data_IF_091344695481
#
_entry.id   IF_091344695481
#
_cell.length_a   1.000
_cell.length_b   1.000
_cell.length_c   1.000
_cell.angle_alpha   90.00
_cell.angle_beta   90.00
_cell.angle_gamma   90.00
#
_symmetry.space_group_name_H-M   'P 1'
#
loop_
_entity.id
_entity.type
_entity.pdbx_description
1 polymer ?
#
# COMPACT_ATOMS: atom_id res chain seq x y z
N UNK A 1 7.45 -8.16 12.16
CA UNK A 1 8.33 -6.97 11.67
C UNK A 1 6.76 -6.26 10.39
N UNK A 2 6.54 -5.51 11.64
CA UNK A 2 4.52 -4.37 10.72
C UNK A 2 5.66 -3.02 10.67
N UNK A 3 6.64 -2.75 9.60
CA UNK A 3 7.64 -1.32 9.58
C UNK A 3 6.94 -0.81 8.95
N UNK A 4 6.49 0.45 9.82
CA UNK A 4 5.28 1.38 9.66
C UNK A 4 5.63 2.12 8.77
N UNK A 5 5.57 2.02 7.39
CA UNK A 5 5.18 2.41 6.66
C UNK A 5 4.92 4.13 6.33
N UNK A 6 3.83 4.47 7.56
CA UNK A 6 3.01 5.45 7.97
C UNK A 6 3.87 6.97 8.83
N UNK A 7 4.97 6.45 9.00
CA UNK A 7 6.13 7.81 9.47
C UNK A 7 7.32 7.54 8.80
N UNK A 8 7.68 8.53 7.83
CA UNK A 8 9.07 8.24 7.21
C UNK A 8 10.11 8.68 8.36
N UNK A 9 10.18 8.01 9.23
CA UNK A 9 11.20 8.21 10.84
C UNK A 9 11.27 6.99 11.11
N UNK A 10 12.71 7.19 11.50
CA UNK A 10 13.34 5.71 11.73
C UNK A 10 12.85 5.55 13.18
N UNK A 11 13.29 4.55 13.47
CA UNK A 11 12.27 3.87 14.76
C UNK A 11 12.75 4.08 15.77
N UNK A 12 13.94 5.08 16.41
CA UNK A 12 14.48 5.93 17.03
C UNK A 12 14.91 7.20 16.26
N UNK A 13 14.15 8.24 16.93
CA UNK A 13 14.77 9.99 16.49
C UNK A 13 14.99 10.79 17.52
N UNK A 14 15.99 11.90 17.59
CA UNK A 14 15.92 12.89 18.64
C UNK A 14 14.51 13.52 18.77
N UNK A 15 13.45 13.60 18.02
CA UNK A 15 12.73 14.39 18.13
C UNK A 15 11.77 13.61 18.92
N UNK A 16 11.82 12.29 19.33
CA UNK A 16 10.53 12.12 19.89
C UNK A 16 10.99 11.71 21.69
N UNK A 17 12.40 12.53 21.88
CA UNK A 17 12.98 12.88 22.72
C UNK A 17 13.75 11.80 23.32
N UNK A 18 14.72 11.98 24.16
CA UNK A 18 15.88 11.35 24.63
C UNK A 18 15.71 9.87 24.93
N UNK A 19 15.97 8.97 23.96
CA UNK A 19 15.81 7.41 24.80
C UNK A 19 14.11 6.86 24.54
N UNK A 20 13.52 8.05 24.03
CA UNK A 20 12.04 7.34 23.44
C UNK A 20 11.90 6.71 21.81
N UNK A 21 11.90 5.54 22.30
CA UNK A 21 11.78 5.04 20.79
C UNK A 21 9.51 5.21 20.08
N UNK A 22 9.84 5.43 18.46
CA UNK A 22 8.67 5.37 17.86
C UNK A 22 7.30 4.55 18.70
N UNK A 23 7.65 3.73 19.29
CA UNK A 23 6.00 2.85 19.37
C UNK A 23 6.33 3.57 20.95
N UNK A 24 6.78 3.82 22.36
CA UNK A 24 6.09 4.68 23.31
C UNK A 24 6.01 5.59 23.15
N UNK A 25 6.76 6.69 22.19
CA UNK A 25 5.74 7.62 21.91
C UNK A 25 4.61 8.13 21.24
N UNK A 26 4.30 7.14 20.21
CA UNK A 26 2.89 7.24 19.93
C UNK A 26 1.94 6.84 20.74
N UNK A 27 2.25 5.82 21.86
CA UNK A 27 1.35 4.96 22.98
C UNK A 27 0.81 6.48 23.78
N UNK A 28 2.31 7.74 24.09
CA UNK A 28 2.43 8.57 25.22
C UNK A 28 1.69 9.67 24.14
N UNK A 29 1.20 10.12 22.84
CA UNK A 29 0.65 10.80 22.37
C UNK A 29 -0.53 11.42 22.83
N UNK A 30 -1.86 10.63 23.23
CA UNK A 30 -3.01 10.78 23.67
C UNK A 30 -2.81 11.57 25.16
N UNK A 31 -1.89 10.82 25.89
CA UNK A 31 -1.19 11.64 27.04
C UNK A 31 -0.89 13.01 27.26
N UNK A 32 -0.28 13.35 25.66
CA UNK A 32 -0.05 14.64 25.07
C UNK A 32 -1.41 15.48 24.84
N UNK A 33 -2.35 14.59 24.49
CA UNK A 33 -3.74 15.96 24.03
C UNK A 33 -3.04 15.38 22.74
N UNK A 34 -2.51 14.78 21.93
CA UNK A 34 -2.60 14.47 20.62
C UNK A 34 -3.56 13.77 20.24
N UNK A 35 -4.15 14.22 18.82
CA UNK A 35 -5.14 13.42 18.20
C UNK A 35 -4.15 12.57 17.05
N UNK A 36 -5.29 11.29 16.59
CA UNK A 36 -4.72 10.22 15.82
C UNK A 36 -4.02 10.59 14.52
N UNK A 37 -4.67 12.10 13.98
CA UNK A 37 -4.20 12.56 12.62
C UNK A 37 -3.14 13.64 12.66
N UNK A 38 -2.93 13.93 14.36
CA UNK A 38 -1.34 14.94 14.57
C UNK A 38 -0.67 13.93 14.29
N UNK A 39 -0.34 12.69 14.91
CA UNK A 39 0.63 11.76 14.67
C UNK A 39 0.95 11.34 12.95
N UNK A 40 -0.44 11.20 12.59
CA UNK A 40 0.31 10.71 10.90
C UNK A 40 1.03 11.81 10.70
N UNK A 41 1.92 11.57 9.56
CA UNK A 41 2.71 12.55 8.43
C UNK A 41 1.74 13.64 7.84
N UNK A 42 2.94 14.68 7.72
CA UNK A 42 1.89 15.97 7.00
C UNK A 42 1.35 15.77 5.52
N UNK A 43 2.41 14.59 4.85
CA UNK A 43 2.35 14.32 4.15
C UNK A 43 0.96 13.53 3.12
N UNK A 44 0.30 13.09 4.08
CA UNK A 44 -1.27 12.46 4.49
C UNK A 44 -2.14 13.80 4.53
N UNK A 45 -1.97 14.56 4.66
CA UNK A 45 -2.98 15.62 5.00
C UNK A 45 -3.35 16.16 3.50
N UNK A 46 -2.58 16.03 2.35
CA UNK A 46 -3.02 16.78 1.27
C UNK A 46 -3.36 15.92 0.35
N UNK A 47 -3.46 14.21 0.42
CA UNK A 47 -4.10 12.92 -0.48
C UNK A 47 -5.09 13.06 -0.75
N UNK A 48 -6.06 12.61 0.21
CA UNK A 48 -7.28 12.60 0.55
C UNK A 48 -8.12 12.57 1.80
N UNK A 49 -9.56 12.58 2.08
CA UNK A 49 -9.91 12.58 3.67
C UNK A 49 -10.29 10.97 3.56
N UNK A 50 -10.51 10.33 2.51
CA UNK A 50 -11.01 8.68 2.46
C UNK A 50 -9.33 8.28 3.09
N UNK A 51 -8.75 8.54 2.21
CA UNK A 51 -7.00 8.34 2.42
C UNK A 51 -7.03 8.15 4.10
N UNK A 52 -6.99 9.49 4.40
CA UNK A 52 -6.85 9.86 5.90
C UNK A 52 -7.15 9.27 6.76
N UNK A 53 -8.60 8.92 6.68
CA UNK A 53 -9.35 7.99 7.34
C UNK A 53 -9.03 6.76 7.75
N UNK A 54 -8.34 5.99 6.35
CA UNK A 54 -8.06 4.69 6.33
C UNK A 54 -6.60 4.28 7.22
N UNK A 55 -5.58 5.80 7.13
CA UNK A 55 -4.42 5.90 7.95
C UNK A 55 -4.48 5.74 9.32
N UNK A 56 -5.69 6.62 10.01
CA UNK A 56 -5.78 6.59 11.07
C UNK A 56 -6.44 5.51 11.50
N UNK A 57 -7.02 4.72 10.91
CA UNK A 57 -7.95 3.27 11.17
C UNK A 57 -6.62 2.55 11.11
N UNK A 58 -5.86 2.41 9.98
CA UNK A 58 -4.46 1.62 10.28
C UNK A 58 -3.29 1.49 11.58
N UNK A 59 -3.21 3.22 11.87
CA UNK A 59 -3.09 3.51 13.13
C UNK A 59 -3.48 2.65 14.31
N UNK A 60 -4.58 3.22 14.64
CA UNK A 60 -5.21 2.52 16.05
C UNK A 60 -5.09 0.38 15.50
N UNK A 61 -5.14 0.20 14.90
CA UNK A 61 -4.57 -1.19 14.36
C UNK A 61 -3.06 -1.86 15.07
N UNK A 62 -2.37 -0.65 14.80
CA UNK A 62 -0.98 -0.78 14.85
C UNK A 62 -0.59 -0.57 16.63
N UNK A 63 -1.23 0.15 17.27
CA UNK A 63 -1.20 0.53 18.57
C UNK A 63 -1.92 -0.95 19.36
N UNK A 64 -2.64 -1.32 18.99
CA UNK A 64 -3.37 -2.55 19.69
C UNK A 64 -2.31 -3.80 19.43
N UNK A 65 -1.57 -3.66 18.17
CA UNK A 65 -0.31 -4.74 17.40
C UNK A 65 0.80 -4.15 18.74
N UNK A 66 1.21 -3.15 18.98
CA UNK A 66 2.13 -3.12 19.74
C UNK A 66 1.98 -2.50 21.46
N UNK A 67 0.99 -3.31 21.71
CA UNK A 67 0.60 -2.96 23.26
C UNK A 67 1.70 -3.42 24.07
N UNK A 68 1.75 -2.82 24.64
CA UNK A 68 2.84 -3.36 26.01
C UNK A 68 2.60 -4.79 26.84
N UNK A 69 1.16 -4.88 26.53
CA UNK A 69 0.60 -6.51 27.30
C UNK A 69 0.49 -7.37 26.14
N UNK A 70 1.72 -8.25 26.33
CA UNK A 70 1.93 -9.20 25.18
C UNK A 70 0.61 -9.94 24.95
N UNK A 71 -0.42 -10.20 25.64
CA UNK A 71 -1.49 -11.15 26.10
C UNK A 71 -2.82 -10.34 25.52
N UNK A 72 -2.62 -8.65 25.16
CA UNK A 72 -3.74 -7.94 24.52
C UNK A 72 -2.98 -8.20 22.76
N UNK A 73 -1.99 -8.18 22.36
CA UNK A 73 -1.48 -8.38 21.24
C UNK A 73 -2.67 -9.25 20.33
N UNK A 74 -3.34 -9.05 19.37
CA UNK A 74 -4.22 -9.79 18.13
C UNK A 74 -3.60 -10.70 17.99
N UNK A 75 -3.82 -11.61 17.34
CA UNK A 75 -3.39 -13.27 16.50
C UNK A 75 -3.42 -12.02 15.11
N UNK A 76 -2.40 -12.56 14.12
CA UNK A 76 -2.33 -11.88 12.86
C UNK A 76 -3.65 -12.53 12.01
N UNK A 77 -4.43 -13.35 12.30
CA UNK A 77 -5.64 -13.45 11.11
C UNK A 77 -6.56 -12.27 11.54
N UNK A 78 -6.62 -12.04 13.03
CA UNK A 78 -7.27 -11.00 13.30
C UNK A 78 -6.48 -9.81 12.95
N UNK A 79 -5.60 -9.49 12.50
CA UNK A 79 -5.22 -8.03 12.42
C UNK A 79 -5.47 -7.91 10.76
N UNK A 80 -5.31 -9.22 9.80
CA UNK A 80 -5.86 -9.01 8.92
C UNK A 80 -7.36 -9.09 8.44
N UNK A 81 -8.43 -9.22 9.50
CA UNK A 81 -9.68 -9.24 9.14
C UNK A 81 -10.01 -7.47 9.53
N UNK A 82 -9.09 -7.48 10.45
CA UNK A 82 -9.30 -5.48 11.02
C UNK A 82 -9.04 -4.37 9.65
N UNK A 83 -7.53 -4.84 9.48
CA UNK A 83 -7.26 -4.24 8.17
C UNK A 83 -8.00 -4.06 6.89
N UNK A 84 -8.87 -5.08 6.62
CA UNK A 84 -9.74 -5.35 5.24
C UNK A 84 -11.11 -4.47 5.78
N UNK A 85 -11.44 -4.58 6.59
CA UNK A 85 -12.80 -3.19 6.90
C UNK A 85 -12.43 -2.13 6.69
N UNK A 86 -11.18 -1.78 6.47
CA UNK A 86 -11.25 -0.54 6.21
C UNK A 86 -10.73 -0.15 4.66
N UNK A 87 -10.32 -1.41 4.10
CA UNK A 87 -10.15 -0.89 2.52
C UNK A 87 -10.97 -0.64 1.31
N UNK A 88 -12.27 -0.34 1.78
CA UNK A 88 -13.11 0.31 0.73
C UNK A 88 -12.65 1.19 -0.03
N UNK A 89 -11.75 2.38 0.01
CA UNK A 89 -11.29 3.36 -0.55
C UNK A 89 -10.31 3.10 -1.12
N UNK A 90 -9.22 2.50 -1.46
CA UNK A 90 -8.33 1.58 -1.98
C UNK A 90 -9.06 1.53 -3.54
N UNK A 91 -9.00 1.62 -5.01
CA UNK A 91 -9.48 1.50 -5.42
C UNK A 91 -8.40 0.64 -6.26
N UNK A 92 -8.97 -0.65 -5.96
CA UNK A 92 -8.19 -2.12 -6.24
C UNK A 92 -9.13 -1.97 -7.90
N UNK A 93 -10.41 -1.09 -8.09
CA UNK A 93 -10.58 -1.27 -9.31
C UNK A 93 -9.73 -1.06 -10.53
N UNK A 94 -9.15 0.19 -10.17
CA UNK A 94 -7.90 1.16 -11.09
C UNK A 94 -6.77 0.52 -11.04
N UNK A 95 -5.95 -0.41 -9.84
CA UNK A 95 -5.06 -1.15 -9.56
C UNK A 95 -5.40 -2.66 -10.54
N UNK A 96 -6.48 -2.58 -10.39
CA UNK A 96 -6.56 -4.66 -11.16
C UNK A 96 -6.95 -3.91 -12.64
N UNK A 97 -7.50 -2.54 -12.93
CA UNK A 97 -7.88 -2.23 -14.63
C UNK A 97 -6.58 -1.79 -15.06
N UNK A 98 -5.82 -1.34 -14.29
CA UNK A 98 -4.22 -0.77 -14.76
C UNK A 98 -3.58 -2.33 -15.37
N UNK A 99 -3.52 -3.11 -14.03
CA UNK A 99 -2.90 -4.33 -14.84
C UNK A 99 -3.81 -5.49 -15.49
N UNK A 100 -4.83 -5.23 -15.68
CA UNK A 100 -5.70 -5.61 -17.21
C UNK A 100 -5.57 -4.94 -18.81
N UNK A 101 -5.41 -3.80 -18.26
CA UNK A 101 -5.04 -3.08 -19.63
C UNK A 101 -3.36 -3.35 -20.07
N UNK A 102 -2.39 -3.41 -19.10
CA UNK A 102 -1.20 -4.41 -19.24
C UNK A 102 -0.75 -5.17 -20.18
N UNK A 103 -2.25 -6.28 -19.38
CA UNK A 103 -2.23 -7.55 -20.29
C UNK A 103 -3.22 -7.80 -21.41
N UNK A 104 -4.45 -6.88 -21.69
CA UNK A 104 -4.91 -6.83 -23.09
C UNK A 104 -3.55 -6.16 -24.35
N UNK A 105 -2.78 -5.41 -23.79
CA UNK A 105 -1.60 -4.16 -24.74
C UNK A 105 -0.33 -5.31 -25.31
N UNK A 106 -0.43 -6.23 -24.03
CA UNK A 106 0.57 -7.20 -24.33
C UNK A 106 0.06 -8.36 -25.42
N UNK A 107 -1.16 -8.64 -25.03
CA UNK A 107 -1.48 -9.85 -26.40
C UNK A 107 -1.66 -9.05 -27.75
N UNK A 108 -2.26 -7.97 -27.80
CA UNK A 108 -2.31 -6.88 -28.90
C UNK A 108 -0.85 -6.86 -29.57
N UNK A 109 0.14 -6.76 -28.72
CA UNK A 109 1.46 -6.53 -28.97
C UNK A 109 1.80 -7.92 -30.25
N UNK A 110 1.58 -9.46 -29.10
CA UNK A 110 2.03 -10.38 -29.69
C UNK A 110 1.41 -10.41 -30.93
N UNK A 111 -0.11 -10.47 -31.24
CA UNK A 111 -0.77 -10.74 -31.92
C UNK A 111 -0.55 -9.67 -33.40
N UNK A 112 0.04 -8.65 -33.14
CA UNK A 112 0.77 -7.78 -33.96
C UNK A 112 1.85 -8.12 -34.49
N UNK A 113 3.08 -9.18 -33.68
CA UNK A 113 3.87 -9.36 -33.99
C UNK A 113 4.19 -11.05 -34.90
N UNK A 114 3.06 -11.61 -34.39
CA UNK A 114 2.38 -12.82 -34.92
C UNK A 114 2.18 -12.53 -36.54
N UNK A 115 0.89 -11.84 -36.25
CA UNK A 115 0.77 -10.93 -37.86
C UNK A 115 1.62 -10.38 -39.24
N UNK A 116 2.94 -9.53 -38.19
CA UNK A 116 3.61 -9.04 -39.26
C UNK A 116 4.66 -10.28 -39.27
N UNK A 117 4.61 -11.60 -38.77
CA UNK A 117 5.62 -12.75 -38.92
C UNK A 117 5.01 -13.49 -40.01
N UNK A 118 3.78 -13.50 -40.59
CA UNK A 118 3.05 -14.18 -40.95
C UNK A 118 2.80 -13.46 -42.46
N UNK A 119 2.97 -11.82 -42.18
CA UNK A 119 2.95 -11.36 -43.99
C UNK A 119 4.64 -11.81 -44.62
N UNK A 120 5.69 -12.14 -43.91
CA UNK A 120 7.22 -12.33 -44.29
C UNK A 120 7.26 -14.04 -44.65
N UNK A 121 5.86 -14.36 -44.22
CA UNK A 121 5.90 -16.10 -44.83
C UNK A 121 5.34 -16.24 -45.99
N UNK A 122 4.86 -14.84 -46.37
CA UNK A 122 3.95 -15.17 -48.37
C UNK A 122 5.32 -14.80 -49.61
N UNK A 123 6.11 -15.77 -49.37
CA UNK A 123 7.29 -15.97 -50.30
C UNK A 123 6.50 -15.08 -51.53
N UNK A 124 6.73 -14.74 -52.58
CA UNK A 124 5.91 -14.69 -53.91
C UNK A 124 6.40 -15.72 -54.56
N UNK A 125 5.25 -16.05 -54.96
CA UNK A 125 5.46 -17.29 -55.98
C UNK A 125 5.66 -16.41 -57.46
N UNK A 126 7.52 -16.63 -57.59
CA UNK A 126 8.08 -16.21 -58.98
C UNK A 126 7.50 -17.16 -59.74
N UNK A 127 6.67 -16.65 -60.87
CA UNK A 127 6.39 -17.32 -61.74
C UNK A 127 7.35 -17.70 -62.49
N UNK A 128 7.91 -19.17 -62.39
CA UNK A 128 9.17 -19.50 -63.20
C UNK A 128 8.46 -19.68 -64.44
N UNK A 129 8.76 -18.89 -65.66
CA UNK A 129 8.35 -19.12 -67.25
C UNK A 129 9.49 -19.61 -67.34
#
# INVERSE_FOLDING_TARGET
MVAIGLSIQEPVDEAFGEGVDLVRWVHGASARGETPEQILDAKFSTISFAWRKEMVATLKVALICTDAIPAKRPRMKKVVEMLQEFKTGIDTNREVAALAQFGSDLDAATHALLNRGARLTEVPKVHLV
#
